data_IF_505084189555
#
_entry.id   IF_505084189555
#
_cell.length_a   1.000
_cell.length_b   1.000
_cell.length_c   1.000
_cell.angle_alpha   90.00
_cell.angle_beta   90.00
_cell.angle_gamma   90.00
#
_symmetry.space_group_name_H-M   'P 1'
#
loop_
_entity.id
_entity.type
_entity.pdbx_description
1 polymer ?
#
# COMPACT_ATOMS: atom_id res chain seq x y z
N UNK A 1 30.60 -6.22 35.09
CA UNK A 1 31.97 -5.86 34.08
C UNK A 1 31.13 -4.82 33.28
N UNK A 2 31.62 -3.30 33.82
CA UNK A 2 31.32 -2.50 32.68
C UNK A 2 32.46 -1.97 32.00
N UNK A 3 32.52 -1.82 30.74
CA UNK A 3 33.35 -1.12 30.13
C UNK A 3 33.10 0.11 29.62
N UNK A 4 33.54 1.12 30.85
CA UNK A 4 33.65 2.41 29.68
C UNK A 4 34.78 2.94 28.92
N UNK A 5 34.34 3.60 27.84
CA UNK A 5 35.10 4.12 26.35
C UNK A 5 35.49 5.21 26.72
N UNK A 6 36.54 5.81 27.36
CA UNK A 6 37.25 7.15 27.66
C UNK A 6 37.73 7.39 25.90
N UNK A 7 37.03 7.87 25.12
CA UNK A 7 38.09 8.47 24.16
C UNK A 7 38.40 10.30 23.94
N UNK A 8 39.94 9.86 23.95
CA UNK A 8 40.61 11.32 23.99
C UNK A 8 40.48 12.14 22.83
N UNK A 9 40.29 13.52 22.97
CA UNK A 9 40.14 14.37 22.17
C UNK A 9 41.86 15.11 21.89
N UNK A 10 41.72 15.23 20.47
CA UNK A 10 43.25 15.95 19.83
C UNK A 10 42.84 17.17 19.59
N UNK A 11 43.67 18.15 20.28
CA UNK A 11 43.99 19.84 19.78
C UNK A 11 44.46 19.70 18.66
N UNK A 12 44.30 20.66 17.83
CA UNK A 12 44.74 21.04 16.72
C UNK A 12 44.86 22.03 15.37
N UNK A 13 44.51 23.46 15.61
CA UNK A 13 44.50 24.49 14.76
C UNK A 13 44.29 23.92 13.26
N UNK A 14 43.47 25.16 12.98
CA UNK A 14 43.76 26.10 12.47
C UNK A 14 43.28 26.25 10.20
N UNK A 15 42.66 26.67 9.80
CA UNK A 15 42.41 27.89 8.80
C UNK A 15 41.85 27.22 7.54
N UNK A 16 40.68 27.81 7.13
CA UNK A 16 39.81 28.21 6.49
C UNK A 16 39.04 28.64 6.05
N UNK A 17 38.55 29.75 6.87
CA UNK A 17 36.87 30.92 7.07
C UNK A 17 36.56 30.98 5.48
N UNK A 18 35.86 29.79 4.96
CA UNK A 18 34.57 30.66 4.08
C UNK A 18 34.25 31.22 4.47
N UNK A 19 33.67 32.28 3.89
CA UNK A 19 32.40 33.11 4.21
C UNK A 19 31.40 32.20 3.59
N UNK A 20 30.82 31.58 4.22
CA UNK A 20 29.39 31.42 4.38
C UNK A 20 28.45 33.14 4.31
N UNK A 21 27.94 33.04 3.41
CA UNK A 21 27.02 34.38 2.99
C UNK A 21 25.46 33.96 3.56
N UNK A 22 25.73 33.78 5.22
CA UNK A 22 23.80 33.31 5.11
C UNK A 22 22.92 34.64 4.67
N UNK A 23 22.48 34.07 3.64
CA UNK A 23 21.02 34.91 3.21
C UNK A 23 20.09 34.59 4.41
N UNK A 24 20.35 35.31 5.36
CA UNK A 24 19.33 36.21 6.52
C UNK A 24 18.11 36.58 5.67
N UNK A 25 17.30 35.77 4.79
CA UNK A 25 15.56 35.56 4.53
C UNK A 25 15.15 36.51 5.92
N UNK A 26 15.50 37.87 6.22
CA UNK A 26 14.58 38.53 7.10
C UNK A 26 13.37 37.38 7.46
N UNK A 27 13.20 37.27 8.52
CA UNK A 27 11.80 36.63 9.23
C UNK A 27 10.96 37.35 10.05
N UNK A 28 11.04 38.37 9.23
CA UNK A 28 9.96 39.51 9.48
C UNK A 28 9.79 40.50 8.53
N UNK A 29 8.30 39.46 7.97
CA UNK A 29 7.10 40.77 7.18
C UNK A 29 6.09 40.02 7.50
N UNK A 30 4.94 40.23 7.84
CA UNK A 30 3.60 40.44 8.34
C UNK A 30 3.30 38.76 8.24
N UNK A 31 2.89 38.75 9.75
CA UNK A 31 1.48 37.85 9.82
C UNK A 31 0.61 37.95 9.26
N UNK A 32 0.22 37.60 8.12
CA UNK A 32 -0.60 37.88 7.03
C UNK A 32 -1.32 36.79 8.06
N UNK A 33 -2.60 37.65 8.27
CA UNK A 33 -4.09 36.97 8.77
C UNK A 33 -4.15 35.64 8.93
N UNK A 34 -4.97 34.55 9.33
CA UNK A 34 -5.46 32.97 9.88
C UNK A 34 -6.67 33.21 8.20
N UNK A 35 -6.51 33.43 7.73
CA UNK A 35 -7.18 33.24 6.04
C UNK A 35 -6.45 32.92 5.21
N UNK A 36 -7.51 31.77 4.81
CA UNK A 36 -6.35 31.22 3.57
C UNK A 36 -5.77 31.76 2.31
N UNK A 37 -5.11 31.28 2.11
CA UNK A 37 -4.41 31.97 0.23
C UNK A 37 -5.66 32.11 -0.61
N UNK A 38 -5.73 33.18 -1.18
CA UNK A 38 -6.41 33.80 -2.35
C UNK A 38 -5.77 33.96 -3.89
N UNK A 39 -6.11 33.18 -4.53
CA UNK A 39 -5.48 32.77 -5.61
C UNK A 39 -5.86 33.66 -6.65
N UNK A 40 -7.28 33.97 -7.20
CA UNK A 40 -7.48 34.80 -8.21
C UNK A 40 -8.68 35.91 -7.42
N UNK A 41 -8.61 37.51 -7.81
CA UNK A 41 -10.00 37.97 -7.93
C UNK A 41 -10.55 38.64 -9.14
N UNK A 42 -11.72 38.67 -9.28
CA UNK A 42 -12.39 38.80 -10.62
C UNK A 42 -13.25 39.76 -9.72
N UNK A 43 -13.69 41.30 -10.74
CA UNK A 43 -14.82 42.07 -10.29
C UNK A 43 -15.73 41.53 -11.68
N UNK A 44 -16.88 40.81 -11.29
CA UNK A 44 -18.45 40.57 -12.49
C UNK A 44 -18.74 42.13 -12.60
N UNK A 45 -19.74 41.95 -13.78
CA UNK A 45 -20.78 43.08 -14.08
C UNK A 45 -21.09 43.78 -13.50
N UNK A 46 -22.05 43.25 -12.77
CA UNK A 46 -22.33 44.34 -11.28
C UNK A 46 -21.74 44.41 -10.07
N UNK A 47 -20.28 44.68 -10.11
CA UNK A 47 -19.57 44.99 -9.49
C UNK A 47 -18.97 44.43 -7.89
N UNK A 48 -19.84 43.53 -8.02
CA UNK A 48 -19.20 42.56 -6.92
C UNK A 48 -17.76 41.61 -7.30
N UNK A 49 -17.12 41.61 -6.05
CA UNK A 49 -15.72 41.21 -6.29
C UNK A 49 -16.00 39.39 -5.98
N UNK A 50 -15.48 38.36 -7.03
CA UNK A 50 -15.18 37.00 -6.30
C UNK A 50 -14.11 36.85 -6.11
N UNK A 51 -14.15 35.90 -5.12
CA UNK A 51 -13.08 36.01 -4.40
C UNK A 51 -12.63 34.31 -4.63
N UNK A 52 -11.69 33.65 -5.84
CA UNK A 52 -11.60 32.14 -5.41
C UNK A 52 -10.40 31.90 -4.36
N UNK A 53 -10.20 30.82 -3.96
CA UNK A 53 -9.54 30.15 -2.76
C UNK A 53 -8.99 28.82 -3.91
N UNK A 54 -9.38 28.74 -4.91
CA UNK A 54 -8.63 27.42 -5.92
C UNK A 54 -8.37 28.47 -6.98
N UNK A 55 -6.79 28.09 -7.40
CA UNK A 55 -6.14 28.45 -8.71
C UNK A 55 -6.95 28.40 -9.73
N UNK A 56 -6.75 29.38 -10.83
CA UNK A 56 -8.24 29.07 -12.08
C UNK A 56 -7.83 28.16 -13.20
N UNK A 57 -6.40 27.62 -12.90
CA UNK A 57 -5.67 26.88 -14.17
C UNK A 57 -4.78 26.09 -12.55
N UNK A 58 -5.67 24.46 -13.03
CA UNK A 58 -4.98 23.36 -12.24
C UNK A 58 -3.73 23.46 -12.94
N UNK A 59 -2.50 23.16 -11.86
CA UNK A 59 -1.31 22.78 -12.21
C UNK A 59 -1.67 21.24 -13.20
N UNK A 60 -0.86 21.36 -14.01
CA UNK A 60 -0.48 19.53 -15.17
C UNK A 60 0.39 19.10 -13.95
N UNK A 61 -0.33 18.20 -12.90
CA UNK A 61 0.11 17.38 -12.18
C UNK A 61 0.95 15.51 -13.11
N UNK A 62 2.19 15.53 -13.32
CA UNK A 62 2.95 14.89 -13.70
C UNK A 62 3.33 13.64 -13.52
N UNK A 63 3.03 12.00 -13.73
CA UNK A 63 3.39 10.75 -13.38
C UNK A 63 4.81 11.30 -12.04
N UNK A 64 5.31 11.95 -12.93
CA UNK A 64 6.95 12.41 -11.15
C UNK A 64 6.36 13.07 -10.61
N UNK A 65 5.45 13.84 -10.40
CA UNK A 65 5.07 14.79 -9.09
C UNK A 65 3.94 14.06 -8.29
N UNK A 66 3.64 12.66 -8.43
CA UNK A 66 2.87 11.82 -7.51
C UNK A 66 4.20 11.38 -6.72
N UNK A 67 3.57 11.02 -5.30
CA UNK A 67 4.39 10.41 -4.45
C UNK A 67 4.45 8.67 -5.01
N UNK A 68 5.19 7.69 -4.72
CA UNK A 68 5.76 6.32 -5.33
C UNK A 68 4.21 5.67 -4.55
N UNK A 69 3.93 4.70 -6.07
CA UNK A 69 2.65 4.26 -5.88
C UNK A 69 2.69 2.90 -4.36
N UNK A 70 1.52 2.66 -3.29
CA UNK A 70 1.81 1.67 -2.29
C UNK A 70 2.28 0.83 -2.64
N UNK A 71 2.20 -0.06 -3.54
CA UNK A 71 2.20 -1.04 -4.18
C UNK A 71 2.68 -1.04 -5.93
N UNK A 72 4.12 -1.88 -5.88
CA UNK A 72 4.85 -1.66 -7.00
C UNK A 72 4.10 -3.09 -7.58
N UNK A 73 3.42 -3.46 -8.66
CA UNK A 73 2.77 -4.91 -9.14
C UNK A 73 4.36 -5.08 -9.65
N UNK A 74 4.70 -6.71 -9.10
CA UNK A 74 5.99 -7.53 -9.75
C UNK A 74 5.26 -7.79 -11.44
N UNK A 75 6.32 -8.00 -12.22
CA UNK A 75 6.24 -8.69 -13.38
C UNK A 75 5.42 -10.06 -13.40
N UNK A 76 3.85 -9.78 -14.07
CA UNK A 76 3.29 -11.25 -13.89
C UNK A 76 4.25 -12.34 -14.53
N UNK A 77 4.35 -13.82 -14.08
CA UNK A 77 4.84 -14.74 -13.89
C UNK A 77 4.18 -15.43 -15.55
N UNK A 78 4.71 -15.29 -16.51
CA UNK A 78 4.53 -15.70 -17.83
C UNK A 78 3.85 -17.22 -17.93
N UNK A 79 4.65 -17.70 -17.05
CA UNK A 79 4.83 -19.40 -17.42
C UNK A 79 3.52 -20.06 -17.42
N UNK A 80 2.94 -20.57 -18.93
CA UNK A 80 2.12 -21.25 -18.95
C UNK A 80 2.03 -23.30 -18.93
N UNK A 81 1.23 -23.56 -18.04
CA UNK A 81 1.09 -24.92 -17.65
C UNK A 81 1.16 -25.53 -19.10
N UNK A 82 1.86 -26.54 -19.02
CA UNK A 82 1.64 -27.66 -20.51
C UNK A 82 0.42 -28.67 -19.88
N UNK A 83 -0.24 -29.42 -20.86
CA UNK A 83 -1.34 -30.60 -20.52
C UNK A 83 -0.80 -31.57 -19.70
N UNK A 84 0.39 -31.97 -19.82
CA UNK A 84 0.58 -33.02 -19.02
C UNK A 84 1.19 -32.46 -17.25
N UNK A 85 1.35 -30.66 -17.02
CA UNK A 85 2.01 -30.47 -16.17
C UNK A 85 0.19 -30.55 -15.67
N UNK A 86 -1.17 -30.05 -16.20
CA UNK A 86 -2.03 -30.00 -15.87
C UNK A 86 -2.77 -31.21 -15.12
N UNK A 87 -2.98 -32.44 -15.81
CA UNK A 87 -3.11 -33.60 -15.05
C UNK A 87 -2.16 -34.06 -14.25
N UNK A 88 -1.23 -33.82 -13.89
CA UNK A 88 -0.46 -34.09 -12.66
C UNK A 88 -0.72 -32.71 -11.48
N UNK A 89 -1.19 -32.18 -11.42
CA UNK A 89 -1.61 -31.30 -10.60
C UNK A 89 -2.90 -31.78 -9.86
N UNK A 90 -3.56 -31.78 -11.09
CA UNK A 90 -5.32 -31.89 -10.97
C UNK A 90 -4.74 -33.58 -9.86
N UNK A 91 -3.87 -34.89 -10.06
CA UNK A 91 -4.16 -35.91 -10.21
C UNK A 91 -3.10 -35.76 -8.48
N UNK A 92 -2.57 -34.50 -7.94
CA UNK A 92 -1.47 -34.52 -6.71
C UNK A 92 -2.92 -34.09 -5.85
N UNK A 93 -3.56 -33.23 -6.65
CA UNK A 93 -4.76 -32.20 -5.37
C UNK A 93 -6.12 -33.32 -5.29
N UNK A 94 -6.17 -33.96 -5.82
CA UNK A 94 -7.45 -34.89 -5.64
C UNK A 94 -7.18 -35.95 -4.75
N UNK A 95 -5.47 -36.47 -4.65
CA UNK A 95 -4.99 -37.94 -4.10
C UNK A 95 -5.16 -36.89 -2.55
N UNK A 96 -4.35 -36.11 -2.70
CA UNK A 96 -4.03 -35.57 -0.78
C UNK A 96 -4.36 -34.08 -1.20
N UNK A 97 -5.51 -32.91 -0.84
CA UNK A 97 -5.40 -31.77 -0.44
C UNK A 97 -5.22 -31.27 0.54
N UNK A 98 -4.78 -31.74 1.48
CA UNK A 98 -4.07 -31.47 3.05
C UNK A 98 -3.04 -31.25 2.94
N UNK A 99 -1.88 -31.94 2.27
CA UNK A 99 -0.54 -32.09 1.80
C UNK A 99 0.09 -31.14 0.72
N UNK A 100 -1.53 -31.50 -0.41
CA UNK A 100 -1.24 -30.56 -1.59
C UNK A 100 -1.81 -29.35 -1.72
N UNK A 101 -1.09 -28.51 -0.99
CA UNK A 101 -2.05 -27.11 -0.86
C UNK A 101 -1.42 -26.56 -2.16
N UNK A 102 -2.33 -25.00 -2.68
CA UNK A 102 -1.99 -24.44 -3.37
C UNK A 102 -0.73 -23.56 -3.90
N UNK A 103 -0.17 -22.90 -2.38
CA UNK A 103 1.14 -22.52 -2.70
C UNK A 103 2.30 -23.54 -2.52
N UNK A 104 1.94 -24.99 -2.36
CA UNK A 104 2.81 -26.03 -2.56
C UNK A 104 3.29 -26.46 -3.84
N UNK A 105 1.83 -26.88 -4.70
CA UNK A 105 1.73 -26.77 -6.40
C UNK A 105 2.37 -25.84 -6.98
N UNK A 106 1.73 -24.33 -6.09
CA UNK A 106 2.30 -23.13 -7.27
C UNK A 106 4.19 -23.06 -7.12
N UNK A 107 4.49 -23.63 -6.06
CA UNK A 107 5.72 -23.86 -5.60
C UNK A 107 6.82 -24.59 -6.78
N UNK A 108 6.10 -25.45 -6.88
CA UNK A 108 6.54 -27.15 -7.35
C UNK A 108 6.67 -27.04 -8.45
N UNK A 109 5.95 -25.67 -9.44
CA UNK A 109 5.35 -25.99 -10.77
C UNK A 109 5.76 -24.78 -11.52
N UNK A 110 6.42 -23.84 -10.21
CA UNK A 110 6.73 -22.27 -10.42
C UNK A 110 5.71 -21.65 -10.81
N UNK A 111 4.04 -21.68 -10.73
CA UNK A 111 3.19 -21.18 -11.35
C UNK A 111 2.50 -20.16 -10.66
N UNK A 112 1.67 -18.91 -10.56
CA UNK A 112 1.42 -18.06 -9.66
C UNK A 112 -0.07 -19.05 -9.25
N UNK A 113 -0.34 -18.58 -8.37
CA UNK A 113 -0.84 -19.55 -7.45
C UNK A 113 -2.76 -19.48 -7.62
N UNK A 114 -3.17 -18.35 -8.30
CA UNK A 114 -4.47 -18.25 -9.26
C UNK A 114 -4.45 -19.20 -10.44
N UNK A 115 -3.47 -19.57 -10.62
CA UNK A 115 -3.32 -20.16 -12.21
C UNK A 115 -3.53 -21.73 -11.63
N UNK A 116 -3.32 -22.30 -10.74
CA UNK A 116 -3.19 -23.62 -9.83
C UNK A 116 -4.76 -23.43 -9.24
N UNK A 117 -5.62 -22.81 -8.77
CA UNK A 117 -6.52 -22.75 -8.31
C UNK A 117 -8.08 -22.46 -9.36
N UNK A 118 -7.60 -22.33 -10.52
CA UNK A 118 -8.39 -22.30 -11.71
C UNK A 118 -8.48 -23.52 -12.68
N UNK A 119 -6.75 -24.53 -12.75
CA UNK A 119 -7.11 -25.59 -13.18
C UNK A 119 -7.33 -26.69 -11.90
N UNK A 120 -7.15 -26.52 -10.77
CA UNK A 120 -7.40 -27.97 -10.10
C UNK A 120 -8.29 -27.48 -9.21
N UNK A 121 -10.05 -27.78 -9.37
CA UNK A 121 -10.52 -27.44 -7.53
C UNK A 121 -10.20 -28.23 -7.02
N UNK A 122 -10.47 -28.19 -5.70
CA UNK A 122 -10.29 -28.81 -4.27
C UNK A 122 -11.43 -29.68 -4.68
N UNK A 123 -11.19 -31.11 -4.15
CA UNK A 123 -12.66 -31.89 -4.23
C UNK A 123 -13.29 -31.61 -3.06
N UNK A 124 -14.95 -31.89 -2.87
CA UNK A 124 -16.24 -31.35 -2.54
C UNK A 124 -15.91 -31.58 -1.16
N UNK A 125 -15.68 -32.52 -0.47
CA UNK A 125 -15.19 -33.01 0.75
C UNK A 125 -14.27 -32.08 1.79
N UNK A 126 -13.67 -31.82 1.10
CA UNK A 126 -12.51 -30.91 1.50
C UNK A 126 -12.92 -29.35 1.23
N UNK A 127 -13.60 -28.83 0.43
CA UNK A 127 -14.29 -27.85 0.39
C UNK A 127 -15.09 -27.66 1.72
N UNK A 128 -16.30 -28.82 1.65
CA UNK A 128 -17.22 -28.48 2.94
C UNK A 128 -16.23 -28.52 4.45
N UNK A 129 -15.56 -29.10 4.65
CA UNK A 129 -14.60 -28.98 5.61
C UNK A 129 -14.10 -27.36 6.07
N UNK A 130 -13.65 -27.41 4.80
CA UNK A 130 -13.03 -25.75 5.32
C UNK A 130 -13.59 -24.65 5.44
N UNK A 131 -15.46 -24.78 5.07
CA UNK A 131 -16.29 -24.21 4.74
C UNK A 131 -16.77 -24.42 6.93
N UNK A 132 -17.00 -25.31 7.16
CA UNK A 132 -17.37 -25.96 8.18
C UNK A 132 -16.36 -25.54 9.85
N UNK A 133 -14.88 -24.81 9.29
CA UNK A 133 -14.54 -24.48 9.95
C UNK A 133 -14.41 -23.05 9.87
N UNK A 134 -13.96 -22.41 9.14
CA UNK A 134 -15.07 -20.97 9.02
C UNK A 134 -15.76 -20.56 9.26
N UNK A 135 -16.40 -21.28 9.60
CA UNK A 135 -17.95 -21.33 10.15
C UNK A 135 -17.94 -21.33 11.82
N UNK A 136 -17.42 -22.28 12.39
CA UNK A 136 -17.01 -22.49 13.78
C UNK A 136 -16.01 -20.90 14.08
N UNK A 137 -15.27 -20.96 13.33
CA UNK A 137 -14.69 -19.71 13.56
C UNK A 137 -15.48 -18.45 13.80
N UNK A 138 -16.15 -18.58 12.96
CA UNK A 138 -17.45 -17.18 12.75
C UNK A 138 -18.47 -17.45 13.97
N UNK A 139 -18.78 -18.53 14.50
CA UNK A 139 -19.48 -18.51 15.81
C UNK A 139 -18.48 -18.33 17.05
N UNK A 140 -17.58 -18.96 16.91
CA UNK A 140 -16.42 -18.41 18.16
C UNK A 140 -16.10 -16.93 18.60
N UNK A 141 -16.67 -15.84 17.62
CA UNK A 141 -16.64 -14.40 17.10
C UNK A 141 -17.52 -14.37 18.35
N UNK A 142 -17.43 -13.33 19.04
CA UNK A 142 -18.16 -12.20 19.87
C UNK A 142 -18.56 -11.34 18.53
N UNK A 143 -20.04 -10.79 19.46
CA UNK A 143 -21.14 -10.06 18.64
C UNK A 143 -20.29 -8.48 18.55
N UNK A 144 -19.38 -8.39 19.19
CA UNK A 144 -19.03 -7.24 18.71
C UNK A 144 -18.00 -7.16 17.48
N UNK A 145 -17.12 -8.38 17.43
CA UNK A 145 -16.53 -8.45 16.56
C UNK A 145 -17.07 -8.94 15.09
N UNK A 146 -18.42 -9.81 14.83
CA UNK A 146 -19.06 -9.58 14.02
C UNK A 146 -19.43 -8.48 13.23
N UNK A 147 -19.97 -7.67 13.78
CA UNK A 147 -20.66 -6.40 13.27
C UNK A 147 -19.47 -5.72 12.99
N UNK A 148 -18.32 -5.82 13.28
CA UNK A 148 -17.12 -4.83 12.77
C UNK A 148 -16.82 -5.45 11.53
N UNK A 149 -16.77 -6.98 11.36
CA UNK A 149 -16.59 -7.57 10.38
C UNK A 149 -17.62 -7.56 9.03
N UNK A 150 -18.91 -7.23 9.66
CA UNK A 150 -20.06 -7.20 8.38
C UNK A 150 -20.41 -5.58 8.02
N UNK A 151 -19.72 -4.59 8.82
CA UNK A 151 -19.58 -3.75 8.30
C UNK A 151 -18.48 -3.06 7.35
N UNK A 152 -17.24 -3.87 7.70
CA UNK A 152 -16.19 -3.83 7.04
C UNK A 152 -16.74 -4.34 5.57
N UNK A 153 -17.59 -5.39 5.45
CA UNK A 153 -17.65 -5.96 4.18
C UNK A 153 -18.90 -4.95 3.67
N UNK A 154 -19.45 -4.48 3.72
CA UNK A 154 -20.99 -3.01 3.37
C UNK A 154 -19.79 -2.16 2.62
N UNK A 155 -18.99 -1.54 3.62
CA UNK A 155 -17.78 -0.06 3.27
C UNK A 155 -17.40 -1.04 1.82
N UNK A 156 -16.71 -2.25 1.87
CA UNK A 156 -16.15 -3.16 0.60
C UNK A 156 -17.30 -2.87 -0.44
N UNK A 157 -18.24 -3.60 -0.30
CA UNK A 157 -19.46 -3.03 -1.21
C UNK A 157 -19.75 -1.92 -1.72
N UNK A 158 -19.96 -0.94 -1.03
CA UNK A 158 -20.11 0.84 -1.30
C UNK A 158 -18.76 1.46 -2.03
N UNK A 159 -17.43 0.96 -1.85
CA UNK A 159 -16.64 1.86 -2.21
C UNK A 159 -16.35 1.06 -3.71
#
# INVERSE_FOLDING_TARGET
MFAVCKAVLPTGRAGARQLLQTVRQSSAMARKSLGTNIHYTETLEDGSIFVSRVPKVLPEVGEADLPPPIRTRAPPANKSLTDEERRELIKLRNTDPARWTVSKLAKKFEVPPQLVLMTAQCPRWRQQEIQQDADKEWEKLGYKKRLIRLNRLRRRLLW
#
